data_IF_977886705823
#
_entry.id   IF_977886705823
#
_cell.length_a   1.000
_cell.length_b   1.000
_cell.length_c   1.000
_cell.angle_alpha   90.00
_cell.angle_beta   90.00
_cell.angle_gamma   90.00
#
_symmetry.space_group_name_H-M   'P 1'
#
loop_
_entity.id
_entity.type
_entity.pdbx_description
1 polymer ?
#
# COMPACT_ATOMS: atom_id res chain seq x y z
N UNK A 1 56.79 63.70 11.73
CA UNK A 1 56.82 63.37 10.63
C UNK A 1 55.88 62.41 9.71
N UNK A 2 55.20 63.55 8.74
CA UNK A 2 54.41 62.45 7.78
C UNK A 2 55.20 62.05 6.51
N UNK A 3 55.01 60.78 6.21
CA UNK A 3 55.66 60.40 4.70
C UNK A 3 54.15 59.41 3.67
N UNK A 4 53.99 60.16 3.08
CA UNK A 4 52.74 59.25 2.25
C UNK A 4 53.42 59.29 1.01
N UNK A 5 53.54 57.52 0.64
CA UNK A 5 54.00 56.90 -1.01
C UNK A 5 52.64 56.60 -1.71
N UNK A 6 52.21 57.29 -2.45
CA UNK A 6 51.73 57.20 -3.50
C UNK A 6 52.48 56.26 -4.68
N UNK A 7 51.83 55.26 -4.77
CA UNK A 7 51.78 54.60 -5.96
C UNK A 7 50.81 54.40 -7.12
N UNK A 8 50.88 54.22 -8.66
CA UNK A 8 50.00 54.77 -9.58
C UNK A 8 48.95 54.13 -10.46
N UNK A 9 47.84 54.32 -10.30
CA UNK A 9 46.60 53.58 -11.26
C UNK A 9 47.43 53.66 -12.74
N UNK A 10 47.42 52.29 -13.09
CA UNK A 10 48.05 52.25 -14.91
C UNK A 10 46.54 50.75 -14.88
N UNK A 11 45.83 51.13 -15.80
CA UNK A 11 44.88 50.66 -16.72
C UNK A 11 45.57 49.63 -17.52
N UNK A 12 45.56 49.07 -17.61
CA UNK A 12 45.27 47.33 -18.77
C UNK A 12 44.74 46.03 -18.04
N UNK A 13 43.87 45.71 -18.86
CA UNK A 13 43.37 45.26 -20.13
C UNK A 13 42.35 43.85 -19.92
N UNK A 14 41.55 43.85 -21.13
CA UNK A 14 41.15 42.88 -21.28
C UNK A 14 39.89 41.60 -20.92
N UNK A 15 38.90 41.61 -21.08
CA UNK A 15 37.62 41.21 -21.81
C UNK A 15 38.06 40.00 -20.70
N UNK A 16 36.74 39.81 -19.57
CA UNK A 16 35.97 37.88 -19.69
C UNK A 16 34.87 38.60 -19.44
N UNK A 17 34.10 38.94 -20.31
CA UNK A 17 32.27 39.21 -20.78
C UNK A 17 32.11 38.39 -21.39
N UNK A 18 32.24 36.68 -20.66
CA UNK A 18 31.80 35.77 -21.53
C UNK A 18 30.93 35.01 -20.40
N UNK A 19 29.30 34.47 -20.64
CA UNK A 19 28.93 33.31 -19.66
C UNK A 19 28.60 33.72 -18.19
N UNK A 20 27.33 34.86 -18.53
CA UNK A 20 26.52 35.06 -17.92
C UNK A 20 25.10 34.36 -18.73
N UNK A 21 25.50 32.84 -18.94
CA UNK A 21 24.48 32.37 -19.53
C UNK A 21 23.11 31.65 -18.07
N UNK A 22 22.37 32.48 -18.53
CA UNK A 22 21.33 32.16 -17.66
C UNK A 22 21.12 30.44 -17.33
N UNK A 23 21.39 29.90 -16.03
CA UNK A 23 21.22 28.52 -16.04
C UNK A 23 19.94 28.35 -15.68
N UNK A 24 18.83 28.08 -16.95
CA UNK A 24 17.49 28.05 -16.73
C UNK A 24 17.75 26.47 -16.38
N UNK A 25 17.72 26.36 -15.50
CA UNK A 25 17.59 25.32 -14.75
C UNK A 25 16.61 24.49 -15.81
N UNK A 26 16.61 23.50 -16.29
CA UNK A 26 15.53 22.73 -16.63
C UNK A 26 14.83 22.09 -15.58
N UNK A 27 13.80 22.99 -15.54
CA UNK A 27 12.43 22.26 -14.58
C UNK A 27 12.26 20.78 -15.53
N UNK A 28 13.19 20.33 -15.13
CA UNK A 28 12.78 18.30 -15.49
C UNK A 28 11.40 18.49 -15.21
N UNK A 29 10.65 18.25 -16.15
CA UNK A 29 8.79 17.72 -16.52
C UNK A 29 8.73 16.72 -15.57
N UNK A 30 7.87 17.06 -14.27
CA UNK A 30 7.79 16.10 -13.43
C UNK A 30 7.27 14.63 -14.10
N UNK A 31 8.09 13.77 -14.18
CA UNK A 31 7.29 12.73 -15.06
C UNK A 31 6.12 12.05 -14.72
N UNK A 32 5.01 12.10 -15.78
CA UNK A 32 3.66 12.17 -15.23
C UNK A 32 3.37 10.47 -15.36
N UNK A 33 3.08 9.87 -13.59
CA UNK A 33 3.25 8.74 -13.33
C UNK A 33 2.15 7.94 -14.91
N UNK A 34 3.06 7.28 -15.71
CA UNK A 34 2.37 6.21 -16.64
C UNK A 34 2.06 5.12 -16.02
N UNK A 35 0.67 4.66 -15.53
CA UNK A 35 0.08 4.08 -14.91
C UNK A 35 0.08 2.90 -16.01
N UNK A 36 0.46 1.64 -15.59
CA UNK A 36 0.43 0.48 -16.16
C UNK A 36 -0.38 -0.53 -17.39
N UNK A 37 -0.21 -0.63 -18.28
CA UNK A 37 -1.43 -1.17 -19.40
C UNK A 37 -2.57 -1.98 -18.49
N UNK A 38 -3.87 -0.91 -18.59
CA UNK A 38 -5.22 -1.56 -18.48
C UNK A 38 -5.60 -1.24 -16.87
N UNK A 39 -4.59 -0.35 -16.27
CA UNK A 39 -5.05 0.46 -14.82
C UNK A 39 -5.45 2.05 -15.78
N UNK A 40 -6.52 1.89 -15.27
CA UNK A 40 -7.47 3.48 -15.56
C UNK A 40 -7.47 4.26 -14.14
N UNK A 41 -7.13 5.80 -14.28
CA UNK A 41 -7.68 6.70 -13.56
C UNK A 41 -8.92 6.68 -13.26
N UNK A 42 -9.40 6.21 -12.18
CA UNK A 42 -10.95 6.69 -11.72
C UNK A 42 -10.96 7.43 -10.54
N UNK A 43 -10.05 8.29 -9.93
CA UNK A 43 -10.12 9.18 -9.07
C UNK A 43 -9.07 9.54 -9.38
N UNK A 44 -8.71 11.56 -8.95
CA UNK A 44 -7.34 12.07 -8.90
C UNK A 44 -7.82 13.07 -7.94
N UNK A 45 -7.03 13.11 -6.77
CA UNK A 45 -7.08 15.23 -6.27
C UNK A 45 -5.42 15.56 -5.80
N UNK A 46 -5.22 16.27 -5.50
CA UNK A 46 -3.70 17.29 -5.46
C UNK A 46 -2.75 16.16 -4.66
N UNK A 47 -1.69 15.60 -5.18
CA UNK A 47 -1.12 14.60 -4.71
C UNK A 47 -1.38 13.39 -4.55
N UNK A 48 -2.99 12.86 -4.89
CA UNK A 48 -3.25 11.31 -5.17
C UNK A 48 -3.63 10.87 -6.07
N UNK A 49 -3.79 9.53 -6.29
CA UNK A 49 -4.55 9.45 -7.36
C UNK A 49 -4.93 7.44 -7.26
N UNK A 50 -5.88 7.30 -7.74
CA UNK A 50 -6.87 5.78 -7.37
C UNK A 50 -6.96 5.58 -9.15
N UNK A 51 -6.25 4.47 -9.00
CA UNK A 51 -6.12 3.55 -10.44
C UNK A 51 -7.10 2.04 -10.04
N UNK A 52 -7.86 1.76 -11.42
CA UNK A 52 -8.49 0.49 -11.29
C UNK A 52 -8.23 -0.24 -12.68
N UNK A 53 -7.78 -1.77 -12.34
CA UNK A 53 -7.92 -2.35 -13.61
C UNK A 53 -8.83 -3.61 -13.20
N UNK A 54 -9.52 -4.00 -13.91
CA UNK A 54 -10.92 -4.59 -14.59
C UNK A 54 -10.46 -5.79 -15.32
N UNK A 55 -10.97 -7.24 -14.52
CA UNK A 55 -10.53 -8.28 -15.15
C UNK A 55 -11.97 -8.77 -15.48
N UNK A 56 -11.83 -9.47 -16.40
CA UNK A 56 -13.77 -10.46 -17.24
C UNK A 56 -13.74 -11.45 -16.28
N UNK A 57 -14.75 -11.01 -15.55
CA UNK A 57 -15.16 -12.16 -14.43
C UNK A 57 -14.67 -12.48 -13.55
N UNK A 58 -13.61 -11.25 -12.45
CA UNK A 58 -12.96 -11.45 -11.67
C UNK A 58 -12.92 -10.03 -10.95
N UNK A 59 -12.34 -9.91 -9.92
CA UNK A 59 -12.06 -9.04 -8.77
C UNK A 59 -11.86 -7.68 -9.07
N UNK A 60 -11.42 -6.70 -9.17
CA UNK A 60 -11.01 -5.37 -10.17
C UNK A 60 -9.57 -5.59 -8.92
N UNK A 61 -8.72 -5.16 -9.34
CA UNK A 61 -7.57 -4.76 -8.79
C UNK A 61 -7.72 -3.04 -8.96
N UNK A 62 -7.05 -2.90 -7.10
CA UNK A 62 -7.15 -0.99 -6.88
C UNK A 62 -5.43 -0.25 -6.57
N UNK A 63 -4.87 0.43 -7.54
CA UNK A 63 -3.45 1.10 -6.95
C UNK A 63 -3.94 2.75 -6.66
N UNK A 64 -3.38 3.05 -5.31
CA UNK A 64 -3.54 4.02 -4.61
C UNK A 64 -1.76 5.09 -5.16
N UNK A 65 -1.74 6.10 -5.67
CA UNK A 65 -0.58 6.49 -5.73
C UNK A 65 -0.66 8.09 -4.83
N UNK A 66 0.39 7.67 -3.98
CA UNK A 66 0.31 9.30 -3.45
C UNK A 66 1.54 9.95 -3.16
N UNK A 67 1.68 11.47 -4.13
CA UNK A 67 2.82 11.81 -3.96
C UNK A 67 3.34 12.71 -2.21
N UNK A 68 4.11 12.84 -1.63
CA UNK A 68 4.19 13.40 -0.48
C UNK A 68 5.17 14.96 -0.54
N UNK A 69 5.70 15.30 -1.70
CA UNK A 69 6.10 16.42 -1.84
C UNK A 69 4.43 17.59 -2.41
N UNK A 70 3.34 17.09 -2.90
CA UNK A 70 2.55 17.66 -2.84
C UNK A 70 1.56 17.69 -1.56
N UNK A 71 1.79 17.62 -0.49
CA UNK A 71 1.45 17.62 0.82
C UNK A 71 0.93 16.30 1.29
N UNK A 72 -0.06 16.06 0.15
CA UNK A 72 -0.67 14.33 0.30
C UNK A 72 0.21 13.49 1.77
N UNK A 73 -0.43 12.73 2.42
CA UNK A 73 -0.10 12.63 3.91
C UNK A 73 -0.88 10.79 4.10
N UNK A 74 0.15 9.87 4.33
CA UNK A 74 -0.47 8.79 5.07
C UNK A 74 -0.41 8.56 6.36
N UNK A 75 -1.85 8.89 6.59
CA UNK A 75 -1.99 8.93 7.98
C UNK A 75 -2.41 7.56 9.02
N UNK A 76 -1.41 6.73 9.77
CA UNK A 76 -1.88 5.39 10.83
C UNK A 76 -2.98 5.67 11.58
N UNK A 77 -4.24 5.40 11.32
CA UNK A 77 -4.98 5.09 12.14
C UNK A 77 -5.09 3.85 12.88
N UNK A 78 -5.59 3.61 13.95
CA UNK A 78 -6.12 2.65 15.23
C UNK A 78 -6.54 2.84 15.68
N UNK A 79 -7.27 1.85 16.07
CA UNK A 79 -8.38 1.42 17.52
C UNK A 79 -7.88 1.56 18.99
N UNK A 80 -8.97 2.11 19.62
CA UNK A 80 -8.90 2.43 21.27
C UNK A 80 -7.48 1.11 21.74
N UNK A 81 -6.58 1.74 22.22
CA UNK A 81 -5.90 0.61 23.00
C UNK A 81 -6.67 0.37 24.34
N UNK A 82 -7.39 -0.49 24.87
CA UNK A 82 -7.42 -1.49 25.97
C UNK A 82 -6.79 -1.54 27.52
N UNK A 83 -5.07 -1.88 26.84
CA UNK A 83 -4.73 -2.18 27.93
C UNK A 83 -3.06 -1.84 27.05
N UNK A 84 -2.00 -1.44 28.05
CA UNK A 84 -0.75 -1.17 27.37
C UNK A 84 0.12 -1.94 27.06
N UNK A 85 0.16 -3.66 27.58
CA UNK A 85 0.55 -4.89 27.61
C UNK A 85 2.25 -4.24 28.25
N UNK A 86 3.24 -3.20 29.04
CA UNK A 86 3.98 -3.02 29.74
C UNK A 86 5.26 -3.99 29.49
N UNK A 87 6.56 -3.47 28.95
CA UNK A 87 7.39 -4.51 28.88
C UNK A 87 7.23 -5.84 28.12
N UNK A 88 6.35 -6.17 27.35
CA UNK A 88 6.12 -7.80 27.19
C UNK A 88 5.92 -7.81 25.41
N UNK A 89 7.01 -6.41 24.55
CA UNK A 89 6.86 -6.34 23.48
C UNK A 89 7.84 -7.14 23.04
N UNK A 90 8.30 -7.26 21.78
CA UNK A 90 9.11 -7.94 20.98
C UNK A 90 10.51 -7.11 21.41
N UNK A 91 10.89 -6.13 21.49
CA UNK A 91 11.82 -5.16 21.94
C UNK A 91 11.98 -4.85 23.22
N UNK A 92 10.65 -5.58 24.05
CA UNK A 92 10.79 -4.95 25.57
C UNK A 92 10.41 -3.42 26.19
N UNK A 93 9.54 -3.12 25.08
CA UNK A 93 8.26 -2.08 25.00
C UNK A 93 6.95 -2.87 25.17
N UNK A 94 6.17 -2.49 24.79
CA UNK A 94 4.57 -2.16 24.51
C UNK A 94 4.37 -3.24 23.65
N UNK A 95 3.20 -4.16 24.27
CA UNK A 95 2.41 -4.93 23.51
C UNK A 95 0.97 -4.88 23.58
N UNK A 96 0.38 -4.01 23.56
CA UNK A 96 -1.33 -3.31 23.96
C UNK A 96 -2.02 -3.82 23.47
N UNK A 97 -3.42 -3.79 23.61
CA UNK A 97 -4.63 -4.54 23.09
C UNK A 97 -5.31 -3.27 22.64
N UNK A 98 -5.65 -3.56 21.05
CA UNK A 98 -6.17 -2.25 20.11
C UNK A 98 -7.74 -3.17 20.02
N UNK A 99 -8.73 -2.39 20.38
CA UNK A 99 -10.11 -2.55 19.99
C UNK A 99 -9.99 -2.38 18.66
N UNK A 100 -10.82 -3.44 17.55
CA UNK A 100 -10.63 -3.81 16.12
C UNK A 100 -12.04 -3.20 15.71
N UNK A 101 -11.88 -2.18 14.60
CA UNK A 101 -13.14 -1.76 13.78
C UNK A 101 -13.23 -1.78 12.49
N UNK A 102 -14.44 -1.37 12.34
CA UNK A 102 -15.12 -1.42 10.73
C UNK A 102 -13.78 0.02 9.85
N UNK A 103 -13.50 -0.80 8.75
CA UNK A 103 -13.17 0.35 7.36
C UNK A 103 -13.74 1.67 7.55
N UNK A 104 -15.34 1.78 7.41
CA UNK A 104 -16.21 2.32 7.85
C UNK A 104 -16.21 3.37 8.63
N UNK A 105 -16.03 3.34 10.25
CA UNK A 105 -15.58 4.08 11.55
C UNK A 105 -14.16 4.56 11.28
N UNK A 106 -12.86 4.25 10.61
CA UNK A 106 -11.85 4.88 10.46
C UNK A 106 -12.03 5.67 9.08
N UNK A 107 -12.96 5.70 8.33
CA UNK A 107 -13.54 6.49 6.83
C UNK A 107 -14.14 8.03 7.58
N UNK A 108 -15.00 7.37 8.78
CA UNK A 108 -15.71 8.51 9.11
C UNK A 108 -14.87 9.49 10.74
N UNK A 109 -13.24 8.77 11.15
CA UNK A 109 -12.78 9.31 11.74
C UNK A 109 -12.09 10.05 11.06
N UNK A 110 -11.37 9.68 9.57
CA UNK A 110 -10.64 10.08 8.85
C UNK A 110 -11.12 11.13 8.31
N UNK A 111 -12.54 11.47 8.04
CA UNK A 111 -13.25 12.54 7.60
C UNK A 111 -13.59 13.52 8.45
N UNK A 112 -13.55 13.55 9.85
CA UNK A 112 -14.04 14.40 10.61
C UNK A 112 -12.68 15.37 11.06
N UNK A 113 -11.37 14.33 10.48
CA UNK A 113 -10.38 14.99 11.10
C UNK A 113 -9.68 15.68 9.71
N UNK A 114 -10.15 15.17 8.73
CA UNK A 114 -9.66 16.07 7.38
C UNK A 114 -10.67 15.86 6.42
N UNK A 115 -10.87 17.63 6.25
CA UNK A 115 -11.38 17.83 5.01
C UNK A 115 -11.10 16.81 3.64
N UNK A 116 -9.96 17.14 3.19
CA UNK A 116 -9.18 16.32 1.89
C UNK A 116 -9.24 14.80 2.13
N UNK A 117 -9.69 14.05 3.27
CA UNK A 117 -9.59 12.74 3.27
C UNK A 117 -9.97 12.23 2.14
N UNK A 118 -9.04 10.93 1.31
CA UNK A 118 -9.18 10.42 0.12
C UNK A 118 -9.78 9.36 -0.05
N UNK A 119 -8.88 8.04 0.72
CA UNK A 119 -9.33 6.85 1.17
C UNK A 119 -8.95 6.02 2.31
N UNK A 120 -9.30 5.09 2.52
CA UNK A 120 -8.82 4.11 3.38
C UNK A 120 -8.50 2.63 3.35
N UNK A 121 -7.59 2.03 3.96
CA UNK A 121 -7.61 1.22 3.47
C UNK A 121 -6.92 0.18 5.10
N UNK A 122 -6.94 -1.79 5.48
CA UNK A 122 -6.40 -2.06 6.35
C UNK A 122 -5.09 -1.59 6.48
N UNK A 123 -4.62 -1.89 7.61
CA UNK A 123 -3.43 -2.31 8.28
C UNK A 123 -2.17 -3.24 8.15
N UNK A 124 -1.58 -3.83 9.10
CA UNK A 124 -0.87 -4.59 9.52
C UNK A 124 -1.32 -5.59 9.84
N UNK A 125 -0.64 -6.74 9.98
CA UNK A 125 -1.49 -8.12 10.66
C UNK A 125 -1.37 -8.07 11.83
N UNK A 126 -2.77 -8.81 12.51
CA UNK A 126 -3.02 -8.81 14.01
C UNK A 126 -3.69 -10.24 14.17
N UNK A 127 -3.79 -10.56 15.47
CA UNK A 127 -3.62 -11.75 15.87
C UNK A 127 -5.28 -12.06 16.11
N UNK A 128 -6.03 -12.48 15.29
CA UNK A 128 -7.63 -12.91 15.41
C UNK A 128 -8.45 -13.68 15.99
N UNK A 129 -7.45 -14.68 17.10
CA UNK A 129 -8.35 -15.03 17.63
C UNK A 129 -8.40 -14.26 19.21
N UNK A 130 -7.74 -13.37 19.37
CA UNK A 130 -8.30 -12.39 20.54
C UNK A 130 -8.72 -11.03 20.26
N UNK A 131 -9.49 -10.82 20.71
CA UNK A 131 -10.58 -9.23 20.89
C UNK A 131 -10.70 -8.68 22.35
N UNK A 132 -10.08 -7.37 22.50
CA UNK A 132 -9.35 -6.35 21.65
C UNK A 132 -8.12 -6.88 21.09
N UNK A 133 -7.56 -7.24 20.15
CA UNK A 133 -6.52 -7.69 19.40
C UNK A 133 -5.08 -7.04 19.76
N UNK A 134 -3.93 -8.03 19.35
CA UNK A 134 -2.61 -7.40 19.17
C UNK A 134 -2.22 -7.25 17.97
N UNK A 135 -1.06 -6.37 17.74
CA UNK A 135 0.01 -6.69 16.58
C UNK A 135 0.95 -7.56 16.51
N UNK A 136 1.48 -8.44 16.01
CA UNK A 136 2.49 -9.09 15.74
C UNK A 136 3.74 -7.73 15.51
N UNK A 137 3.62 -6.66 14.86
CA UNK A 137 4.74 -6.00 15.02
C UNK A 137 4.53 -4.60 14.93
N UNK A 138 5.40 -3.88 15.16
CA UNK A 138 5.92 -2.90 15.58
C UNK A 138 4.95 -1.46 15.23
N UNK A 139 4.21 -0.51 16.04
CA UNK A 139 3.92 0.73 15.16
C UNK A 139 4.10 1.63 16.21
N UNK A 140 4.14 2.57 15.66
CA UNK A 140 4.73 4.26 15.93
C UNK A 140 4.12 5.52 15.12
N UNK A 141 3.18 6.18 15.97
CA UNK A 141 2.38 7.46 15.60
C UNK A 141 2.78 8.50 16.07
N UNK A 142 3.03 9.49 15.40
CA UNK A 142 3.24 10.86 16.37
C UNK A 142 4.46 10.61 16.83
N UNK A 143 6.03 10.56 16.46
CA UNK A 143 6.68 9.79 17.02
C UNK A 143 6.58 8.82 18.28
N UNK A 144 5.99 8.32 18.68
CA UNK A 144 5.44 7.81 19.97
C UNK A 144 5.28 6.22 19.49
N UNK A 145 6.29 5.12 19.88
CA UNK A 145 5.98 3.75 19.74
C UNK A 145 4.97 3.40 20.76
N UNK A 146 4.00 3.18 20.13
CA UNK A 146 2.55 2.41 20.52
C UNK A 146 2.54 0.95 21.04
N UNK A 147 3.39 0.38 19.76
CA UNK A 147 3.40 -1.28 19.94
C UNK A 147 4.73 -1.42 19.72
N UNK A 148 5.73 -2.32 20.50
CA UNK A 148 6.95 -3.08 19.62
C UNK A 148 6.58 -4.67 18.91
N UNK A 149 4.85 -4.90 19.10
CA UNK A 149 4.69 -6.05 18.75
C UNK A 149 5.02 -6.95 19.51
N UNK A 150 4.18 -8.15 19.25
CA UNK A 150 4.04 -9.72 20.32
C UNK A 150 4.84 -10.29 19.46
N UNK A 151 5.27 -10.84 18.00
CA UNK A 151 6.07 -11.48 17.04
C UNK A 151 7.09 -11.30 17.06
N UNK A 152 8.37 -12.35 18.17
CA UNK A 152 9.85 -12.46 17.88
C UNK A 152 10.41 -13.69 16.98
N UNK A 153 9.79 -14.63 16.82
CA UNK A 153 10.19 -15.57 15.98
C UNK A 153 9.90 -16.54 15.09
N UNK A 154 9.17 -15.96 14.05
CA UNK A 154 8.10 -16.31 13.06
C UNK A 154 8.92 -14.79 11.90
N UNK A 155 9.03 -15.60 10.75
CA UNK A 155 9.91 -14.55 9.90
C UNK A 155 11.23 -13.96 10.21
N UNK A 156 11.89 -14.69 10.06
CA UNK A 156 13.69 -14.22 10.40
C UNK A 156 13.92 -13.07 9.22
N UNK A 157 14.57 -12.48 9.59
CA UNK A 157 14.95 -11.54 8.75
C UNK A 157 13.86 -10.88 7.19
N UNK A 158 12.47 -11.56 7.90
CA UNK A 158 11.60 -10.97 6.68
C UNK A 158 10.69 -10.05 7.04
N UNK A 159 10.90 -8.98 8.47
CA UNK A 159 9.89 -8.03 8.61
C UNK A 159 10.50 -6.62 8.57
N UNK A 160 9.45 -5.81 7.59
CA UNK A 160 9.80 -4.76 7.38
C UNK A 160 9.49 -3.68 8.08
N UNK A 161 9.42 -2.46 7.99
CA UNK A 161 8.72 -1.65 8.86
C UNK A 161 9.01 -0.19 7.11
N UNK A 162 7.62 0.18 7.27
CA UNK A 162 7.40 1.16 6.46
C UNK A 162 7.46 3.05 7.46
N UNK A 163 8.70 3.35 7.11
CA UNK A 163 8.53 4.69 7.88
C UNK A 163 7.80 5.81 6.97
N UNK A 164 7.39 6.73 7.40
CA UNK A 164 6.57 7.89 7.06
C UNK A 164 7.05 9.26 7.54
N UNK A 165 7.61 9.95 6.61
CA UNK A 165 8.27 11.40 7.06
C UNK A 165 6.49 12.41 6.41
N UNK A 166 6.96 13.66 6.17
CA UNK A 166 5.95 14.50 5.89
C UNK A 166 6.13 14.82 3.84
N UNK A 167 7.47 14.64 3.75
CA UNK A 167 8.05 14.35 2.28
C UNK A 167 8.62 13.60 1.67
N UNK A 168 8.45 12.67 2.42
CA UNK A 168 9.37 11.00 2.06
C UNK A 168 8.54 9.78 2.50
N UNK A 169 9.37 8.19 2.23
CA UNK A 169 8.89 7.43 3.36
C UNK A 169 10.08 6.52 2.59
N UNK A 170 10.18 5.46 3.72
CA UNK A 170 10.96 4.55 3.02
C UNK A 170 10.40 3.20 3.75
N UNK A 171 10.80 1.92 3.08
CA UNK A 171 10.59 0.99 3.68
C UNK A 171 12.40 0.10 4.14
N UNK A 172 12.40 -0.74 5.18
CA UNK A 172 13.87 -0.97 5.61
C UNK A 172 13.49 -2.14 6.67
N UNK A 173 14.11 -2.70 6.92
CA UNK A 173 14.08 -3.98 7.52
C UNK A 173 13.55 -3.85 9.36
N UNK A 174 12.87 -4.26 9.80
CA UNK A 174 12.43 -3.92 11.26
C UNK A 174 13.21 -4.90 12.02
N UNK A 175 13.79 -4.15 12.78
CA UNK A 175 14.87 -4.33 13.93
C UNK A 175 14.91 -3.55 15.17
N UNK A 176 15.04 -3.98 16.46
CA UNK A 176 15.23 -2.72 17.14
C UNK A 176 15.59 -1.58 16.79
N UNK A 177 17.35 -1.82 16.79
CA UNK A 177 17.83 -0.58 16.49
C UNK A 177 17.15 0.25 15.39
N UNK A 178 16.85 -0.48 14.22
CA UNK A 178 16.09 0.17 13.39
C UNK A 178 14.90 1.51 13.87
N UNK A 179 14.09 0.80 14.33
CA UNK A 179 12.72 1.04 15.21
C UNK A 179 13.31 2.19 15.94
N UNK A 180 13.75 1.93 17.40
CA UNK A 180 14.32 3.09 18.07
C UNK A 180 15.12 4.43 17.56
N UNK A 181 15.82 4.14 16.73
CA UNK A 181 16.63 5.49 16.04
C UNK A 181 16.27 5.59 14.69
N UNK A 182 15.12 5.28 14.45
CA UNK A 182 14.07 6.17 13.51
C UNK A 182 13.79 7.40 13.83
N UNK A 183 13.76 8.53 12.96
CA UNK A 183 13.55 10.02 12.83
C UNK A 183 12.09 9.98 12.68
N UNK A 184 11.50 8.76 11.63
CA UNK A 184 10.19 8.82 10.98
C UNK A 184 9.23 9.23 12.41
N UNK A 185 8.25 9.95 11.97
CA UNK A 185 6.93 10.33 12.99
C UNK A 185 6.02 8.88 13.14
N UNK A 186 6.19 8.43 11.91
CA UNK A 186 5.11 7.11 11.49
C UNK A 186 5.55 6.38 10.92
N UNK A 187 5.28 5.09 11.69
CA UNK A 187 6.09 3.80 11.28
C UNK A 187 4.86 2.65 10.83
N UNK A 188 4.65 2.02 10.27
CA UNK A 188 4.04 0.79 10.36
C UNK A 188 4.71 -0.43 9.80
N UNK A 189 4.77 -1.48 10.49
CA UNK A 189 5.13 -2.82 9.97
C UNK A 189 4.63 -3.87 9.68
N UNK A 190 5.28 -4.31 8.39
CA UNK A 190 5.00 -5.56 7.89
C UNK A 190 5.72 -6.71 7.08
N UNK A 191 5.50 -7.51 6.21
CA UNK A 191 6.04 -8.24 5.81
C UNK A 191 7.15 -8.40 4.53
N UNK A 192 7.81 -8.86 4.52
CA UNK A 192 9.10 -9.04 2.96
C UNK A 192 8.05 -9.53 2.08
N UNK A 193 8.11 -9.44 1.09
CA UNK A 193 7.04 -9.86 -0.36
C UNK A 193 7.27 -11.24 -0.60
N UNK A 194 8.65 -12.19 -0.17
CA UNK A 194 9.02 -13.09 -0.14
C UNK A 194 8.74 -14.17 1.13
N UNK A 195 8.10 -13.18 2.52
CA UNK A 195 7.58 -14.15 3.39
C UNK A 195 6.29 -15.12 2.85
N UNK A 196 6.39 -16.42 4.12
CA UNK A 196 5.52 -17.42 3.46
C UNK A 196 4.21 -17.47 3.82
N UNK A 197 3.60 -16.07 3.13
CA UNK A 197 2.10 -16.19 3.80
C UNK A 197 0.99 -16.73 2.81
N UNK A 198 1.31 -17.72 2.48
CA UNK A 198 -0.05 -18.03 1.13
C UNK A 198 0.69 -17.80 -0.13
N UNK A 199 2.19 -17.91 -0.24
CA UNK A 199 2.61 -17.34 -1.64
C UNK A 199 1.91 -17.60 -2.72
N UNK A 200 1.44 -18.73 -3.36
CA UNK A 200 0.71 -19.21 -4.57
C UNK A 200 -0.37 -19.22 -4.40
N UNK A 201 -1.08 -18.90 -3.63
CA UNK A 201 -2.87 -18.78 -3.53
C UNK A 201 -3.33 -17.17 -3.79
N UNK A 202 -4.17 -17.08 -4.48
CA UNK A 202 -4.76 -16.29 -5.41
C UNK A 202 -5.85 -15.97 -3.78
N UNK A 203 -5.30 -14.93 -2.71
CA UNK A 203 -6.32 -13.93 -2.16
C UNK A 203 -6.14 -12.62 -1.38
N UNK A 204 -7.29 -12.26 -0.89
CA UNK A 204 -7.00 -10.66 -0.91
C UNK A 204 -5.49 -10.43 -0.68
N UNK A 205 -5.10 -9.22 -0.98
CA UNK A 205 -3.17 -8.86 -0.54
C UNK A 205 -4.07 -6.99 -0.60
N UNK A 206 -2.93 -6.97 0.63
CA UNK A 206 -2.77 -5.69 0.55
C UNK A 206 -1.42 -5.03 0.65
N UNK A 207 -0.54 -4.41 -0.52
CA UNK A 207 0.24 -4.33 -0.13
C UNK A 207 0.60 -2.93 -0.41
N UNK A 208 2.38 -2.50 0.35
CA UNK A 208 2.76 -1.07 -0.24
C UNK A 208 4.25 -1.19 -0.65
N UNK A 209 4.36 0.22 -1.39
CA UNK A 209 5.37 0.37 -1.98
C UNK A 209 6.42 1.87 -1.98
N UNK A 210 7.47 1.80 -2.05
CA UNK A 210 8.43 2.93 -2.31
C UNK A 210 8.92 3.43 -3.57
N UNK A 211 8.60 4.94 -4.19
CA UNK A 211 9.05 5.36 -5.15
C UNK A 211 10.09 6.22 -4.94
N UNK A 212 11.49 6.27 -5.18
CA UNK A 212 12.31 7.41 -5.76
C UNK A 212 12.10 8.09 -7.21
N UNK A 213 10.84 8.79 -7.42
CA UNK A 213 10.71 9.40 -8.39
C UNK A 213 11.92 10.08 -9.23
N UNK A 214 12.37 11.00 -8.62
CA UNK A 214 13.56 11.76 -8.87
C UNK A 214 14.67 11.51 -8.95
N UNK A 215 15.15 10.34 -8.27
CA UNK A 215 16.27 9.55 -8.20
C UNK A 215 16.83 10.01 -7.50
N UNK A 216 16.90 10.93 -5.90
CA UNK A 216 17.95 11.74 -5.31
C UNK A 216 17.92 10.81 -3.75
N UNK A 217 17.38 9.60 -4.00
CA UNK A 217 17.91 9.00 -2.74
C UNK A 217 16.92 8.74 -1.74
N UNK A 218 15.66 9.74 -2.00
CA UNK A 218 14.33 9.70 -0.88
C UNK A 218 13.29 9.21 -1.97
N UNK A 219 12.43 8.60 -1.58
CA UNK A 219 11.30 8.05 -2.00
C UNK A 219 9.74 8.87 -1.57
N UNK A 220 9.72 9.71 -2.34
CA UNK A 220 8.80 10.94 -2.17
C UNK A 220 7.44 10.00 -2.80
N UNK A 221 7.05 8.58 -3.25
CA UNK A 221 6.27 8.08 -3.75
C UNK A 221 5.22 7.24 -2.67
N UNK A 222 4.65 6.85 -2.28
CA UNK A 222 3.79 5.89 -1.47
C UNK A 222 2.41 5.05 -2.18
N UNK A 223 2.59 4.03 -2.88
CA UNK A 223 1.92 3.44 -3.62
C UNK A 223 1.56 2.60 -2.18
N UNK A 224 -0.06 1.74 -2.71
CA UNK A 224 -0.98 1.09 -2.22
C UNK A 224 -1.71 0.56 -2.64
N UNK A 225 -1.38 -0.84 -3.13
CA UNK A 225 -2.29 -2.14 -3.72
C UNK A 225 -2.94 -2.76 -2.89
N UNK A 226 -4.31 -2.84 -3.49
CA UNK A 226 -5.77 -3.81 -3.11
C UNK A 226 -6.03 -4.57 -3.97
N UNK A 227 -6.58 -5.63 -3.59
CA UNK A 227 -6.95 -6.76 -4.44
C UNK A 227 -7.44 -7.86 -3.77
N UNK A 228 -9.00 -8.39 -4.14
CA UNK A 228 -9.02 -9.98 -3.79
C UNK A 228 -8.80 -10.66 -3.99
N UNK A 229 -7.45 -11.15 -5.18
CA UNK A 229 -7.18 -12.21 -5.66
C UNK A 229 -6.14 -11.79 -6.42
N UNK A 230 -5.00 -12.02 -5.93
CA UNK A 230 -3.26 -12.39 -6.05
C UNK A 230 -2.80 -13.20 -5.00
N UNK A 231 -2.14 -14.06 -6.38
CA UNK A 231 -0.56 -14.69 -5.79
C UNK A 231 0.37 -13.08 -5.10
N UNK A 232 1.14 -13.95 -3.87
CA UNK A 232 2.01 -12.87 -3.14
C UNK A 232 3.11 -11.91 -4.20
N UNK A 233 3.57 -12.94 -5.24
CA UNK A 233 4.75 -11.85 -6.26
C UNK A 233 3.43 -11.59 -7.54
N UNK A 234 2.58 -11.78 -7.50
CA UNK A 234 1.85 -10.89 -8.88
C UNK A 234 1.32 -9.23 -7.70
N UNK A 235 1.00 -9.86 -6.98
CA UNK A 235 0.92 -8.06 -5.91
C UNK A 235 2.22 -6.91 -5.69
N UNK A 236 3.48 -7.66 -5.52
CA UNK A 236 4.63 -6.89 -5.56
C UNK A 236 4.69 -6.51 -6.98
N UNK A 237 4.64 -7.69 -8.18
CA UNK A 237 4.73 -7.17 -9.54
C UNK A 237 3.98 -6.24 -9.89
N UNK A 238 2.81 -5.97 -9.62
CA UNK A 238 2.03 -4.59 -10.10
C UNK A 238 2.55 -3.72 -9.26
N UNK A 239 3.06 -3.79 -8.12
CA UNK A 239 3.62 -2.25 -7.61
C UNK A 239 5.19 -1.95 -7.93
N UNK A 240 5.53 -2.63 -8.44
CA UNK A 240 7.02 -2.55 -9.39
C UNK A 240 6.57 -2.04 -10.74
N UNK A 241 5.38 -2.42 -11.72
CA UNK A 241 5.32 -1.60 -12.70
C UNK A 241 4.91 -0.30 -12.28
N UNK A 242 4.16 0.39 -11.57
CA UNK A 242 3.83 1.11 -10.84
C UNK A 242 5.39 2.94 -10.61
N UNK A 243 6.28 1.60 -10.60
CA UNK A 243 7.29 2.52 -10.16
C UNK A 243 8.07 1.81 -8.83
N UNK A 244 8.07 1.00 -7.63
CA UNK A 244 8.32 0.90 -6.50
C UNK A 244 9.17 0.15 -6.74
N UNK A 245 10.20 0.68 -5.58
CA UNK A 245 11.92 0.55 -5.78
C UNK A 245 11.93 -0.78 -4.53
N UNK A 246 11.15 -0.16 -3.12
CA UNK A 246 10.50 -1.08 -2.46
C UNK A 246 9.64 -1.80 -2.56
N UNK A 247 9.15 -2.90 -1.58
CA UNK A 247 7.64 -3.60 -1.70
C UNK A 247 7.34 -4.28 -0.01
N UNK A 248 6.63 -4.18 0.46
CA UNK A 248 6.06 -4.29 1.75
C UNK A 248 4.74 -4.96 1.95
N UNK A 249 4.57 -6.40 2.58
CA UNK A 249 3.02 -6.93 2.44
C UNK A 249 2.78 -6.45 3.69
N UNK A 250 1.38 -6.04 3.95
CA UNK A 250 0.33 -5.63 4.93
C UNK A 250 -0.76 -7.28 5.10
N UNK A 251 -1.50 -6.56 6.05
CA UNK A 251 -2.47 -7.87 6.15
C UNK A 251 -3.62 -7.95 4.85
N UNK A 252 -3.65 -9.17 4.90
CA UNK A 252 -4.61 -9.49 3.12
C UNK A 252 -5.92 -10.27 3.90
N UNK A 253 -6.06 -11.70 2.68
CA UNK A 253 -6.89 -12.56 3.15
C UNK A 253 -8.35 -11.40 3.10
N UNK A 254 -9.36 -12.22 4.03
CA UNK A 254 -10.34 -11.31 4.39
C UNK A 254 -10.18 -9.82 5.06
N UNK A 255 -8.88 -9.53 5.31
CA UNK A 255 -8.30 -8.23 5.79
C UNK A 255 -8.56 -7.25 4.85
N UNK A 256 -8.02 -7.51 3.54
CA UNK A 256 -7.98 -6.38 2.39
C UNK A 256 -9.47 -5.24 2.41
N UNK A 257 -9.26 -4.50 2.26
CA UNK A 257 -10.32 -3.32 2.15
C UNK A 257 -10.20 -2.17 1.61
N UNK A 258 -10.97 -1.62 0.70
CA UNK A 258 -10.48 -0.21 0.30
C UNK A 258 -12.03 0.60 0.65
N UNK A 259 -12.22 1.78 1.27
CA UNK A 259 -13.03 2.60 1.28
C UNK A 259 -12.54 4.10 0.45
N UNK A 260 -12.92 4.68 -0.56
CA UNK A 260 -12.99 5.43 -1.00
C UNK A 260 -14.16 7.09 -1.53
N UNK A 261 -13.97 8.29 -0.24
CA UNK A 261 -14.89 8.77 -0.48
C UNK A 261 -16.19 8.43 -0.22
N UNK A 262 -16.24 7.50 0.84
CA UNK A 262 -17.25 6.99 1.57
C UNK A 262 -17.96 5.46 0.91
N UNK A 263 -17.61 5.43 -0.39
CA UNK A 263 -17.73 4.37 -1.46
C UNK A 263 -16.90 3.08 -1.17
N UNK A 264 -17.29 2.00 -0.79
CA UNK A 264 -16.40 0.69 -0.91
C UNK A 264 -16.02 0.09 -2.20
N UNK A 265 -14.54 0.15 -2.37
CA UNK A 265 -14.20 -0.25 -3.54
C UNK A 265 -13.92 -2.17 -3.42
N UNK A 266 -13.23 -2.22 -2.24
CA UNK A 266 -13.01 -3.38 -1.63
C UNK A 266 -13.95 -3.54 -0.34
N UNK A 267 -15.35 -4.47 -0.52
CA UNK A 267 -15.96 -4.78 0.60
C UNK A 267 -15.41 -5.78 1.68
N UNK A 268 -15.61 -5.71 3.18
CA UNK A 268 -15.18 -7.02 3.87
C UNK A 268 -15.87 -6.03 5.18
N UNK A 269 -16.63 -7.55 6.09
CA UNK A 269 -17.18 -7.56 7.45
C UNK A 269 -15.77 -7.05 8.52
N UNK A 270 -14.35 -7.61 7.92
CA UNK A 270 -13.57 -8.25 8.94
C UNK A 270 -13.31 -6.87 9.70
N UNK A 271 -13.45 -6.34 11.32
CA UNK A 271 -12.73 -5.90 11.63
C UNK A 271 -11.61 -5.92 11.62
N UNK A 272 -10.74 -4.27 12.08
CA UNK A 272 -9.16 -4.58 11.77
C UNK A 272 -9.21 -3.39 12.85
N UNK A 273 -7.86 -3.66 13.50
CA UNK A 273 -6.92 -3.15 14.66
C UNK A 273 -6.58 -1.64 14.42
N UNK A 274 -5.94 -1.48 13.19
CA UNK A 274 -5.17 -0.64 12.30
C UNK A 274 -5.20 -0.40 11.09
N UNK A 275 -5.36 0.30 10.12
CA UNK A 275 -5.54 1.34 9.06
C UNK A 275 -5.08 2.34 8.24
N UNK A 276 -4.57 2.06 7.55
CA UNK A 276 -4.09 3.36 6.82
C UNK A 276 -4.89 4.73 5.61
N UNK A 277 -5.12 5.52 6.33
CA UNK A 277 -6.04 6.79 6.05
C UNK A 277 -4.73 7.25 4.91
N UNK A 278 -5.33 8.32 3.74
CA UNK A 278 -4.66 8.71 2.77
C UNK A 278 -5.66 10.04 2.76
N UNK A 279 -4.62 11.03 2.72
CA UNK A 279 -5.36 12.19 2.34
C UNK A 279 -4.93 13.18 1.10
N UNK A 280 -5.30 13.80 0.52
CA UNK A 280 -4.54 14.80 -0.20
C UNK A 280 -4.30 15.91 0.22
N UNK A 281 -2.70 16.26 -1.25
CA UNK A 281 -2.70 17.80 -0.25
C UNK A 281 -3.47 18.38 -0.88
N UNK A 282 -3.20 20.11 -0.14
CA UNK A 282 -3.64 21.36 -0.20
C UNK A 282 -3.83 21.79 -1.86
N UNK A 283 -5.16 21.61 -2.25
CA UNK A 283 -5.57 22.47 -3.20
C UNK A 283 -4.96 23.58 -3.95
N UNK A 284 -4.28 24.00 -5.17
CA UNK A 284 -3.19 24.78 -5.39
C UNK A 284 -4.24 26.12 -5.36
N UNK A 285 -5.37 25.82 -5.14
CA UNK A 285 -6.28 27.49 -4.76
C UNK A 285 -6.52 27.81 -2.84
N UNK A 286 -5.85 26.66 -2.10
CA UNK A 286 -6.26 27.03 -0.59
C UNK A 286 -5.07 27.21 -0.04
N UNK A 287 -3.69 27.85 -0.65
CA UNK A 287 -3.12 28.57 0.02
C UNK A 287 -2.92 29.50 0.62
N UNK A 288 -4.39 30.02 0.92
CA UNK A 288 -4.83 31.49 1.94
C UNK A 288 -5.49 30.75 3.06
N UNK A 289 -6.16 29.62 3.63
CA UNK A 289 -6.85 29.56 4.40
C UNK A 289 -7.36 28.19 4.87
N UNK A 290 -6.87 27.57 5.44
CA UNK A 290 -7.08 26.93 7.29
C UNK A 290 -5.99 25.72 7.57
N UNK A 291 -5.34 26.31 8.27
CA UNK A 291 -4.86 25.54 9.83
C UNK A 291 -5.67 24.99 10.28
N UNK A 292 -6.77 24.33 10.22
CA UNK A 292 -7.34 23.23 11.39
C UNK A 292 -6.13 22.93 12.57
N UNK A 293 -6.18 23.51 13.22
CA UNK A 293 -4.42 22.70 14.44
C UNK A 293 -4.58 21.46 14.07
N UNK A 294 -3.54 21.23 14.25
CA UNK A 294 -3.17 19.22 14.06
C UNK A 294 -4.22 18.76 15.29
N UNK A 295 -5.26 18.04 14.98
CA UNK A 295 -6.20 17.85 15.92
C UNK A 295 -5.16 16.48 16.87
N UNK A 296 -5.24 17.44 17.82
CA UNK A 296 -4.89 16.10 19.35
C UNK A 296 -5.88 15.13 18.76
N UNK A 297 -5.41 13.50 18.85
CA UNK A 297 -6.19 12.81 18.72
C UNK A 297 -6.29 12.55 20.05
N UNK A 298 -7.61 12.87 20.62
CA UNK A 298 -8.34 12.76 22.15
C UNK A 298 -7.76 10.61 22.17
N UNK A 299 -6.86 10.21 22.53
CA UNK A 299 -6.12 9.50 22.98
C UNK A 299 -7.23 9.44 24.32
N UNK A 300 -8.30 9.15 24.60
CA UNK A 300 -8.44 8.36 25.72
C UNK A 300 -7.11 7.77 26.28
N UNK A 301 -6.31 8.64 26.99
CA UNK A 301 -5.02 8.39 27.71
C UNK A 301 -5.53 7.72 29.07
N UNK A 302 -5.38 6.80 29.08
CA UNK A 302 -4.94 5.81 30.33
C UNK A 302 -3.90 5.95 30.62
N UNK A 303 -3.87 7.12 31.65
CA UNK A 303 -2.31 7.84 32.07
C UNK A 303 -1.85 6.13 32.38
N UNK A 304 -0.67 5.65 31.33
CA UNK A 304 0.25 4.61 32.12
C UNK A 304 1.26 4.94 32.80
N UNK A 305 1.30 4.61 34.20
CA UNK A 305 2.44 4.94 34.95
C UNK A 305 3.83 4.31 34.43
N UNK A 306 4.57 5.47 34.57
CA UNK A 306 6.02 5.85 34.41
C UNK A 306 6.05 4.08 34.86
N UNK A 307 6.93 3.74 33.39
CA UNK A 307 7.20 2.57 33.63
C UNK A 307 8.81 2.16 34.77
N UNK A 308 8.62 1.18 35.46
CA UNK A 308 9.88 1.08 36.53
C UNK A 308 11.25 0.69 35.69
N UNK A 309 11.99 0.98 35.90
CA UNK A 309 13.19 0.60 35.54
C UNK A 309 13.77 -0.94 35.03
N UNK A 310 14.48 -1.79 34.15
CA UNK A 310 14.28 -3.26 33.76
C UNK A 310 15.04 -3.80 35.13
N UNK A 311 13.86 -4.57 35.92
CA UNK A 311 14.96 -5.83 36.58
C UNK A 311 15.01 -7.00 35.84
N UNK A 312 15.83 -7.59 35.81
CA UNK A 312 16.53 -9.00 35.38
C UNK A 312 15.55 -9.71 35.58
N UNK A 313 14.60 -10.62 34.47
CA UNK A 313 13.52 -11.35 34.49
C UNK A 313 14.54 -12.66 34.28
N UNK A 314 14.21 -13.42 35.12
CA UNK A 314 14.91 -14.84 34.55
C UNK A 314 14.39 -15.82 33.42
N UNK A 315 14.71 -16.26 32.53
CA UNK A 315 14.73 -16.46 31.07
C UNK A 315 13.34 -17.89 31.32
N UNK A 316 11.81 -17.72 31.16
CA UNK A 316 10.84 -17.86 31.23
C UNK A 316 11.04 -19.38 29.87
N UNK A 317 11.22 -20.51 30.01
CA UNK A 317 10.82 -21.59 29.00
C UNK A 317 9.47 -21.32 28.28
N UNK A 318 9.59 -20.85 27.09
CA UNK A 318 8.34 -20.76 25.99
C UNK A 318 7.67 -21.78 26.19
N UNK A 319 6.13 -22.51 26.01
CA UNK A 319 5.69 -23.73 25.70
C UNK A 319 5.63 -23.53 24.21
N UNK A 320 5.71 -24.74 23.58
CA UNK A 320 5.70 -24.65 22.12
C UNK A 320 4.54 -23.86 21.47
N UNK A 321 4.58 -23.13 20.81
CA UNK A 321 3.77 -22.23 20.12
C UNK A 321 2.94 -23.28 19.09
N UNK A 322 1.72 -23.71 19.27
CA UNK A 322 0.94 -24.64 18.09
C UNK A 322 1.22 -23.50 16.95
N UNK A 323 1.46 -24.18 15.37
CA UNK A 323 1.87 -23.43 13.99
C UNK A 323 0.90 -22.57 13.81
N UNK A 324 0.94 -21.16 13.86
CA UNK A 324 0.18 -20.46 13.35
C UNK A 324 -0.79 -20.53 11.71
N UNK A 325 -0.54 -21.91 11.47
CA UNK A 325 -1.46 -22.41 10.54
C UNK A 325 -3.02 -21.68 10.68
N UNK A 326 -3.19 -20.77 10.60
CA UNK A 326 -4.99 -20.44 10.25
C UNK A 326 -5.18 -21.17 9.16
N UNK A 327 -5.25 -22.41 9.14
CA UNK A 327 -6.56 -23.00 8.11
C UNK A 327 -8.28 -22.70 8.32
N UNK A 328 -8.59 -21.38 8.49
CA UNK A 328 -9.79 -21.29 8.26
C UNK A 328 -10.03 -21.88 6.97
N UNK A 329 -10.84 -22.88 7.51
CA UNK A 329 -11.96 -23.38 6.47
C UNK A 329 -12.67 -22.52 6.29
N UNK A 330 -12.56 -21.75 5.16
CA UNK A 330 -13.78 -20.75 4.70
C UNK A 330 -13.75 -20.59 3.07
N UNK A 331 -13.93 -22.06 2.75
CA UNK A 331 -14.96 -21.88 1.41
C UNK A 331 -16.11 -22.40 1.66
N UNK A 332 -17.08 -21.34 1.77
CA UNK A 332 -18.80 -20.93 1.41
C UNK A 332 -18.65 -20.73 0.21
N UNK A 333 -19.56 -22.47 -0.13
CA UNK A 333 -19.54 -21.74 -1.92
C UNK A 333 -21.22 -21.13 -1.66
N UNK A 334 -21.24 -20.04 -2.43
CA UNK A 334 -22.42 -19.58 -3.29
C UNK A 334 -22.82 -20.67 -3.49
N UNK A 335 -24.27 -21.32 -2.79
CA UNK A 335 -24.86 -22.22 -3.85
C UNK A 335 -26.00 -21.83 -4.66
N UNK A 336 -26.06 -21.36 -5.97
CA UNK A 336 -26.98 -21.19 -6.55
C UNK A 336 -28.01 -22.10 -6.64
N UNK A 337 -29.21 -21.44 -6.27
CA UNK A 337 -30.30 -22.55 -6.50
C UNK A 337 -30.66 -23.00 -8.01
N UNK A 338 -30.32 -24.29 -8.37
CA UNK A 338 -30.12 -24.79 -9.12
C UNK A 338 -31.92 -25.43 -8.64
N UNK A 339 -32.82 -25.12 -9.61
CA UNK A 339 -34.31 -25.82 -9.87
C UNK A 339 -34.05 -26.42 -10.19
N UNK A 340 -33.90 -28.00 -10.46
CA UNK A 340 -33.89 -29.24 -11.12
C UNK A 340 -35.26 -29.26 -11.66
N UNK A 341 -35.30 -28.85 -13.45
CA UNK A 341 -36.28 -29.49 -14.09
C UNK A 341 -36.23 -30.92 -14.91
N UNK A 342 -36.43 -31.71 -14.30
CA UNK A 342 -36.76 -33.42 -15.01
C UNK A 342 -36.89 -33.17 -16.26
N UNK A 343 -35.82 -33.74 -17.16
CA UNK A 343 -36.03 -33.75 -18.49
C UNK A 343 -36.39 -35.43 -18.61
N UNK A 344 -37.17 -35.66 -18.96
CA UNK A 344 -37.35 -36.98 -19.51
C UNK A 344 -37.39 -37.19 -21.03
N UNK A 345 -35.76 -38.47 -21.07
CA UNK A 345 -35.02 -38.26 -22.14
C UNK A 345 -35.96 -39.64 -23.09
N UNK A 346 -37.10 -40.53 -22.75
CA UNK A 346 -37.65 -41.19 -23.25
C UNK A 346 -38.35 -41.18 -24.27
N UNK A 347 -38.43 -40.23 -25.33
CA UNK A 347 -38.59 -40.14 -26.20
C UNK A 347 -38.44 -39.20 -27.86
N UNK A 348 -37.19 -39.77 -28.01
CA UNK A 348 -36.24 -39.45 -28.87
C UNK A 348 -36.62 -40.50 -29.87
N UNK A 349 -37.11 -40.14 -30.70
CA UNK A 349 -37.43 -40.95 -31.93
C UNK A 349 -36.37 -40.79 -33.20
N UNK A 350 -34.95 -42.07 -33.48
CA UNK A 350 -34.05 -41.65 -34.20
C UNK A 350 -34.45 -42.07 -35.82
N UNK A 351 -34.57 -40.59 -36.74
CA UNK A 351 -34.99 -40.49 -37.80
C UNK A 351 -33.28 -40.87 -38.77
N UNK A 352 -33.41 -41.27 -39.42
CA UNK A 352 -31.47 -41.54 -40.38
C UNK A 352 -31.81 -40.38 -41.43
N UNK A 353 -30.62 -39.56 -41.39
CA UNK A 353 -30.98 -38.56 -42.66
C UNK A 353 -29.87 -39.11 -43.52
N UNK A 354 -30.50 -39.42 -45.11
CA UNK A 354 -29.30 -39.36 -46.07
C UNK A 354 -28.38 -38.12 -46.88
N UNK A 355 -27.65 -38.83 -47.31
CA UNK A 355 -26.28 -38.15 -47.67
C UNK A 355 -26.62 -37.02 -49.22
N UNK A 356 -26.18 -36.19 -49.50
CA UNK A 356 -26.09 -35.23 -50.72
C UNK A 356 -27.29 -34.32 -51.23
N UNK A 357 -26.95 -33.27 -52.15
CA UNK A 357 -26.02 -32.26 -51.85
C UNK A 357 -26.97 -31.04 -52.63
N UNK A 358 -25.68 -29.69 -52.47
CA UNK A 358 -25.93 -28.58 -53.16
C UNK A 358 -25.52 -27.50 -53.20
N UNK A 359 -24.49 -26.76 -53.29
CA UNK A 359 -24.85 -25.05 -53.87
C UNK A 359 -24.41 -23.99 -53.03
N UNK A 360 -23.35 -23.53 -52.94
CA UNK A 360 -22.92 -22.24 -54.01
C UNK A 360 -22.80 -21.11 -52.81
N UNK A 361 -21.46 -20.64 -52.44
CA UNK A 361 -20.94 -18.87 -52.65
C UNK A 361 -20.05 -19.15 -51.63
N UNK A 362 -19.04 -18.73 -52.35
CA UNK A 362 -18.04 -17.70 -53.05
C UNK A 362 -17.60 -16.58 -52.56
N UNK A 363 -16.30 -16.12 -51.90
CA UNK A 363 -15.22 -15.31 -51.66
C UNK A 363 -13.96 -15.50 -52.07
N UNK A 364 -13.16 -14.93 -52.98
CA UNK A 364 -12.27 -15.05 -53.48
C UNK A 364 -10.50 -14.65 -52.99
N UNK A 365 -9.74 -15.64 -52.51
CA UNK A 365 -8.39 -14.93 -52.54
C UNK A 365 -7.77 -15.83 -53.91
N UNK A 366 -6.89 -15.02 -54.74
CA UNK A 366 -6.44 -15.52 -55.75
C UNK A 366 -4.87 -15.51 -54.95
N UNK A 367 -4.19 -16.10 -55.30
CA UNK A 367 -2.69 -16.80 -54.98
C UNK A 367 -2.12 -17.19 -56.69
N UNK A 368 -1.37 -16.26 -56.74
CA UNK A 368 -0.55 -16.26 -58.13
C UNK A 368 0.78 -17.44 -58.69
N UNK A 369 1.40 -17.57 -59.89
CA UNK A 369 2.18 -18.80 -60.29
C UNK A 369 1.52 -20.53 -60.71
N UNK A 370 1.99 -20.39 -61.65
CA UNK A 370 3.03 -20.36 -62.29
C UNK A 370 2.81 -21.40 -63.79
N UNK A 371 3.67 -20.90 -64.91
CA UNK A 371 4.25 -21.62 -65.88
C UNK A 371 3.70 -22.82 -66.17
N UNK A 372 4.14 -22.49 -67.76
CA UNK A 372 4.09 -23.97 -68.70
C UNK A 372 2.93 -24.88 -69.04
N UNK A 373 3.03 -25.00 -70.60
CA UNK A 373 3.61 -25.12 -71.60
C UNK A 373 2.79 -25.98 -73.03
N UNK A 374 3.04 -25.65 -73.62
CA UNK A 374 3.01 -26.41 -75.39
C UNK A 374 1.23 -26.49 -75.78
N UNK A 375 1.04 -25.97 -77.30
CA UNK A 375 1.62 -25.86 -78.38
C UNK A 375 1.79 -24.78 -79.24
#
# INVERSE_FOLDING_TARGET
MKASTRFPITLLGLITLLLAAPYMQAIAGIDETKAPPGFELIRSENGVELYKKDYKGGSPDYVQVIDLRQGAKVVLLYGTISSSGSGKGAFGGNDPRFVSQSLKSYWQELTAEYDAAFCVTNGQFFFMQESPTRLPFSLKVNGKILSDGYEVKNFPNQKLMLELWEDHARIRTLTKGTLYTSSAPNIVAGLDEEARKRIDHFVGRTFVGVDDRNRDGRAEIVLIFNTLSARQKDAAQVLREFGADQVMMLDGGGSTQLTCDGQNYIASERLVPQALGIVAGPGKDILASSTKPAPTQVAAQATVPDAPAPTNIPEIAQAPIAELNSESSEVAAVQATQTQATLDLDSIAWIPVIILPIGLILFLVIKSRSAGTSD
#
